data_IF_384641247451
#
_entry.id   IF_384641247451
#
_cell.length_a   1.000
_cell.length_b   1.000
_cell.length_c   1.000
_cell.angle_alpha   90.00
_cell.angle_beta   90.00
_cell.angle_gamma   90.00
#
_symmetry.space_group_name_H-M   'P 1'
#
loop_
_entity.id
_entity.type
_entity.pdbx_description
1 polymer ?
#
# COMPACT_ATOMS: atom_id res chain seq x y z
N UNK A 1 -7.53 8.82 0.80
CA UNK A 1 -7.10 8.03 2.07
C UNK A 1 -5.62 7.40 2.31
N UNK A 2 -6.06 6.07 1.03
CA UNK A 2 -4.16 5.39 0.87
C UNK A 2 -2.88 6.82 0.90
N UNK A 3 -2.99 7.72 0.61
CA UNK A 3 -1.72 8.79 0.61
C UNK A 3 -1.73 9.49 1.91
N UNK A 4 -3.04 9.27 2.90
CA UNK A 4 -2.80 9.84 4.03
C UNK A 4 -2.27 9.12 5.20
N UNK A 5 -2.63 7.59 4.67
CA UNK A 5 -2.11 6.36 5.58
C UNK A 5 -0.25 6.36 5.14
N UNK A 6 -0.30 6.74 4.34
CA UNK A 6 1.38 6.04 3.73
C UNK A 6 2.34 7.36 4.76
N UNK A 7 1.81 8.28 4.30
CA UNK A 7 2.25 9.45 4.73
C UNK A 7 2.51 9.76 6.73
N UNK A 8 1.03 9.19 7.27
CA UNK A 8 1.39 8.57 8.98
C UNK A 8 2.24 7.56 8.95
N UNK A 9 2.45 6.45 8.15
CA UNK A 9 3.30 5.19 8.42
C UNK A 9 4.70 6.03 8.51
N UNK A 10 4.80 6.72 7.61
CA UNK A 10 6.69 7.39 7.21
C UNK A 10 6.58 8.44 8.58
N UNK A 11 5.38 9.50 9.19
CA UNK A 11 5.95 10.26 9.80
C UNK A 11 6.00 9.01 11.89
N UNK A 12 5.68 8.46 11.73
CA UNK A 12 5.50 7.48 12.61
C UNK A 12 7.26 6.64 12.95
N UNK A 13 7.41 6.15 11.39
CA UNK A 13 8.76 5.34 11.43
C UNK A 13 9.71 6.21 11.63
N UNK A 14 10.33 7.47 11.20
CA UNK A 14 11.30 8.43 10.83
C UNK A 14 11.12 9.07 12.39
N UNK A 15 10.59 8.89 13.19
CA UNK A 15 10.06 8.99 14.45
C UNK A 15 11.51 8.66 15.24
N UNK A 16 12.45 9.36 16.47
CA UNK A 16 13.67 9.11 17.17
C UNK A 16 13.35 8.31 18.20
N UNK A 17 12.01 8.14 18.60
CA UNK A 17 11.43 7.20 19.82
C UNK A 17 10.05 6.99 19.27
N UNK A 18 9.51 5.85 18.91
CA UNK A 18 8.35 5.37 19.21
C UNK A 18 7.96 4.92 20.15
N UNK A 19 6.79 5.82 21.10
CA UNK A 19 6.18 4.82 22.55
C UNK A 19 5.47 3.54 21.63
N UNK A 20 5.23 3.11 22.74
CA UNK A 20 4.17 1.60 22.71
C UNK A 20 3.03 1.80 21.96
N UNK A 21 2.45 2.95 22.37
CA UNK A 21 1.26 3.52 21.62
C UNK A 21 0.95 3.79 19.95
N UNK A 22 2.47 4.15 19.50
CA UNK A 22 2.84 4.59 18.12
C UNK A 22 3.24 3.34 17.93
N UNK A 23 4.08 2.24 18.07
CA UNK A 23 4.20 1.29 17.79
C UNK A 23 3.03 0.17 17.02
N UNK A 24 1.99 -0.05 18.37
CA UNK A 24 0.49 -0.04 17.89
C UNK A 24 -0.31 0.30 16.92
N UNK A 25 0.14 1.55 16.55
CA UNK A 25 -0.93 2.63 15.77
C UNK A 25 -0.04 2.03 13.87
N UNK A 26 0.97 2.23 14.30
CA UNK A 26 1.92 1.84 13.12
C UNK A 26 1.66 0.21 12.77
N UNK A 27 1.70 -0.73 13.40
CA UNK A 27 1.15 -2.29 13.53
C UNK A 27 -0.56 -2.40 12.38
N UNK A 28 -0.94 -1.39 12.98
CA UNK A 28 -2.57 -1.44 12.96
C UNK A 28 -2.62 -0.54 11.42
N UNK A 29 -1.66 0.51 11.27
CA UNK A 29 -1.93 1.13 10.06
C UNK A 29 -1.08 0.34 8.37
N UNK A 30 -0.06 -0.76 9.12
CA UNK A 30 0.32 -1.60 8.23
C UNK A 30 -0.75 -2.60 7.98
N UNK A 31 -1.44 -3.30 8.80
CA UNK A 31 -2.38 -4.24 8.67
C UNK A 31 -3.49 -4.21 7.26
N UNK A 32 -3.98 -2.49 7.48
CA UNK A 32 -4.88 -2.00 7.37
C UNK A 32 -4.66 -2.02 5.79
N UNK A 33 -3.15 -1.03 5.08
CA UNK A 33 -2.89 -1.09 3.89
C UNK A 33 -2.58 -2.75 3.40
N UNK A 34 -2.16 -3.69 4.30
CA UNK A 34 -2.03 -5.01 3.98
C UNK A 34 -3.45 -5.73 3.14
N UNK A 35 -4.19 -5.39 3.65
CA UNK A 35 -5.81 -5.63 3.68
C UNK A 35 -6.32 -4.50 2.12
N UNK A 36 -5.99 -3.65 1.71
CA UNK A 36 -6.40 -2.86 0.96
C UNK A 36 -5.66 -3.03 -0.56
N UNK A 37 -4.19 -3.79 -0.16
CA UNK A 37 -3.87 -4.09 -1.28
C UNK A 37 -3.63 -5.47 -1.58
N UNK A 38 -4.25 -6.45 -0.58
CA UNK A 38 -4.76 -7.69 -1.04
C UNK A 38 -6.16 -7.49 -1.90
N UNK A 39 -7.16 -6.85 -1.07
CA UNK A 39 -7.87 -6.94 -2.03
C UNK A 39 -8.24 -6.33 -3.17
N UNK A 40 -7.07 -5.13 -3.57
CA UNK A 40 -6.75 -4.65 -4.82
C UNK A 40 -6.07 -5.94 -6.13
N UNK A 41 -5.40 -6.79 -5.63
CA UNK A 41 -4.39 -7.61 -6.11
C UNK A 41 -5.60 -8.50 -6.35
N UNK A 42 -6.72 -8.84 -5.73
CA UNK A 42 -7.74 -9.64 -6.00
C UNK A 42 -8.86 -9.53 -6.78
N UNK A 43 -8.80 -8.15 -6.74
CA UNK A 43 -9.68 -7.43 -7.85
C UNK A 43 -9.12 -7.20 -9.06
N UNK A 44 -8.05 -7.13 -8.95
CA UNK A 44 -7.01 -7.28 -10.51
C UNK A 44 -7.11 -8.41 -11.01
N UNK A 45 -6.62 -9.76 -10.23
CA UNK A 45 -6.92 -10.78 -11.00
C UNK A 45 -8.19 -11.12 -11.19
N UNK A 46 -9.32 -11.11 -10.36
CA UNK A 46 -10.48 -11.32 -11.21
C UNK A 46 -11.00 -10.34 -12.27
N UNK A 47 -10.56 -9.14 -12.28
CA UNK A 47 -10.68 -8.33 -13.92
C UNK A 47 -9.60 -9.08 -15.03
N UNK A 48 -8.41 -9.33 -14.39
CA UNK A 48 -7.79 -9.91 -15.34
C UNK A 48 -8.31 -11.29 -15.99
N UNK A 49 -8.69 -12.43 -15.68
CA UNK A 49 -9.56 -13.02 -16.12
C UNK A 49 -10.82 -12.62 -17.28
N UNK A 50 -11.40 -11.66 -16.77
CA UNK A 50 -12.56 -10.48 -17.44
C UNK A 50 -12.38 -9.77 -18.99
N UNK A 51 -11.05 -8.96 -18.42
CA UNK A 51 -10.42 -7.99 -19.69
C UNK A 51 -9.23 -8.43 -20.08
N UNK A 52 -8.35 -9.62 -19.63
CA UNK A 52 -7.39 -9.52 -20.37
C UNK A 52 -5.77 -9.14 -19.38
N UNK A 53 -5.07 -9.91 -19.04
CA UNK A 53 -3.83 -9.88 -17.89
C UNK A 53 -2.86 -8.47 -18.32
N UNK A 54 -2.87 -8.63 -20.27
CA UNK A 54 -1.86 -7.39 -20.58
C UNK A 54 -2.44 -6.01 -20.25
N UNK A 55 -3.81 -5.46 -19.98
CA UNK A 55 -4.04 -4.37 -19.45
C UNK A 55 -4.21 -4.13 -18.35
N UNK A 56 -4.01 -5.35 -17.22
CA UNK A 56 -3.51 -5.45 -16.04
C UNK A 56 -1.53 -5.23 -15.49
N UNK A 57 -1.19 -5.19 -16.43
CA UNK A 57 0.23 -6.03 -16.13
C UNK A 57 0.59 -4.56 -16.23
N UNK A 58 0.33 -3.14 -17.31
CA UNK A 58 0.30 -2.04 -17.50
C UNK A 58 -0.27 -1.25 -16.16
N UNK A 59 -1.08 -1.78 -15.58
CA UNK A 59 -1.94 -0.89 -14.59
C UNK A 59 -0.79 -0.96 -12.71
N UNK A 60 -0.38 -2.42 -13.00
CA UNK A 60 0.50 -2.68 -11.86
C UNK A 60 1.83 -2.03 -11.93
N UNK A 61 2.23 -2.20 -13.37
CA UNK A 61 3.86 -1.43 -13.54
C UNK A 61 3.85 -0.02 -13.33
N UNK A 62 2.91 0.48 -13.13
CA UNK A 62 2.58 1.86 -12.90
C UNK A 62 2.24 2.24 -11.40
N UNK A 63 1.57 1.38 -11.01
CA UNK A 63 1.68 1.47 -9.38
C UNK A 63 2.77 1.43 -8.31
N UNK A 64 3.61 0.05 -9.32
CA UNK A 64 5.05 0.13 -8.74
C UNK A 64 5.81 1.28 -8.43
N UNK A 65 5.75 1.51 -10.17
CA UNK A 65 6.34 3.26 -10.08
C UNK A 65 6.34 4.24 -8.72
N UNK A 66 4.75 4.40 -8.85
CA UNK A 66 4.46 5.42 -8.04
C UNK A 66 4.54 5.23 -6.43
N UNK A 67 4.70 3.80 -6.13
CA UNK A 67 5.32 2.94 -4.85
C UNK A 67 6.73 2.79 -4.65
N UNK A 68 7.35 3.02 -5.69
CA UNK A 68 9.08 3.31 -6.00
C UNK A 68 9.67 4.66 -5.29
N UNK A 69 8.31 5.71 -6.05
CA UNK A 69 8.78 6.52 -6.20
C UNK A 69 8.43 7.66 -4.91
N UNK A 70 7.57 6.85 -4.23
CA UNK A 70 7.21 7.25 -2.91
C UNK A 70 7.91 6.58 -1.41
N UNK A 71 9.05 5.72 -1.66
CA UNK A 71 10.16 5.17 -1.01
C UNK A 71 11.42 6.12 -1.49
N UNK A 72 11.47 7.25 -1.95
CA UNK A 72 12.21 8.24 -2.02
C UNK A 72 11.73 9.79 -1.63
#
# INVERSE_FOLDING_TARGET
MFNTVIESIKRLENSESLSKTDQELLDYLYAEIDKEVNINLLNLMTYGERLGWERIEGRLVDMMKFIQSAKR
#
